data_IF_844108783940
#
_entry.id   IF_844108783940
#
_cell.length_a   1.000
_cell.length_b   1.000
_cell.length_c   1.000
_cell.angle_alpha   90.00
_cell.angle_beta   90.00
_cell.angle_gamma   90.00
#
_symmetry.space_group_name_H-M   'P 1'
#
loop_
_entity.id
_entity.type
_entity.pdbx_description
1 polymer ?
#
# COMPACT_ATOMS: atom_id res chain seq x y z
N UNK A 1 11.87 -2.47 -27.48
CA UNK A 1 10.97 -4.35 -27.42
C UNK A 1 10.16 -4.18 -28.38
N UNK A 2 9.67 -5.31 -28.95
CA UNK A 2 8.63 -5.51 -30.45
C UNK A 2 7.29 -5.81 -29.78
N UNK A 3 5.95 -5.10 -30.06
CA UNK A 3 5.09 -5.39 -29.58
C UNK A 3 4.87 -6.67 -30.34
N UNK A 4 3.20 -7.40 -30.19
CA UNK A 4 2.52 -8.35 -30.99
C UNK A 4 1.96 -8.05 -32.12
N UNK A 5 2.45 -6.57 -32.93
CA UNK A 5 1.92 -6.24 -33.95
C UNK A 5 3.25 -5.98 -35.04
N UNK A 6 4.40 -6.10 -34.24
CA UNK A 6 5.69 -6.00 -34.85
C UNK A 6 5.99 -4.54 -35.21
N UNK A 7 5.67 -3.57 -33.99
CA UNK A 7 6.03 -2.23 -33.51
C UNK A 7 7.53 -2.59 -32.74
N UNK A 8 8.33 -1.28 -32.73
CA UNK A 8 9.19 -0.98 -32.23
C UNK A 8 9.00 -0.21 -30.88
N UNK A 9 8.88 -0.10 -29.68
CA UNK A 9 8.73 0.81 -28.20
C UNK A 9 10.33 0.27 -28.05
N UNK A 10 10.22 1.77 -27.56
CA UNK A 10 11.56 2.29 -26.80
C UNK A 10 11.19 2.77 -25.28
N UNK A 11 11.70 2.32 -24.25
CA UNK A 11 11.95 2.63 -23.12
C UNK A 11 12.87 3.57 -22.05
N UNK A 12 13.36 4.46 -23.59
CA UNK A 12 15.04 4.81 -22.88
C UNK A 12 13.86 6.00 -21.98
N UNK A 13 12.99 6.77 -22.13
CA UNK A 13 12.54 8.00 -21.00
C UNK A 13 11.23 7.66 -20.54
N UNK A 14 11.52 6.38 -19.73
CA UNK A 14 10.17 5.65 -18.87
C UNK A 14 10.89 4.89 -17.66
N UNK A 15 9.76 5.52 -16.82
CA UNK A 15 10.12 4.84 -15.55
C UNK A 15 9.23 3.91 -15.39
N UNK A 16 9.94 2.54 -15.37
CA UNK A 16 8.98 1.15 -15.08
C UNK A 16 9.36 1.39 -13.26
N UNK A 17 7.80 1.03 -12.76
CA UNK A 17 7.26 0.71 -11.41
C UNK A 17 7.08 -0.62 -11.41
N UNK A 18 7.55 -1.46 -10.72
CA UNK A 18 6.92 -2.84 -10.13
C UNK A 18 6.36 -3.16 -8.64
N UNK A 19 5.18 -3.37 -8.48
CA UNK A 19 4.67 -3.40 -7.10
C UNK A 19 4.62 -5.30 -7.77
N UNK A 20 5.05 -5.73 -5.99
CA UNK A 20 4.48 -7.18 -5.60
C UNK A 20 4.63 -6.94 -4.30
N UNK A 21 3.24 -7.89 -4.02
CA UNK A 21 3.14 -8.26 -2.09
C UNK A 21 4.01 -9.58 -1.90
N UNK A 22 4.89 -9.72 -2.53
CA UNK A 22 6.43 -10.62 -2.31
C UNK A 22 6.62 -10.18 -0.67
N UNK A 23 6.77 -11.29 0.07
CA UNK A 23 7.12 -11.44 1.46
C UNK A 23 6.07 -10.53 2.43
N UNK A 24 4.52 -10.84 2.18
CA UNK A 24 4.11 -10.15 2.88
C UNK A 24 3.02 -11.25 4.14
N UNK A 25 3.67 -12.40 4.04
CA UNK A 25 3.39 -13.62 4.83
C UNK A 25 4.61 -14.13 5.52
N UNK A 26 5.74 -13.89 4.96
CA UNK A 26 7.22 -13.99 6.12
C UNK A 26 7.52 -13.28 7.47
N UNK A 27 6.58 -12.70 7.76
CA UNK A 27 6.14 -12.13 9.40
C UNK A 27 5.39 -12.39 9.93
N UNK A 28 6.08 -14.04 10.14
CA UNK A 28 5.69 -14.88 11.03
C UNK A 28 6.83 -14.49 12.15
N UNK A 29 6.08 -14.66 13.49
CA UNK A 29 6.80 -14.08 14.77
C UNK A 29 7.72 -13.18 15.39
N UNK A 30 7.61 -11.93 14.95
CA UNK A 30 8.38 -11.00 16.47
C UNK A 30 7.38 -10.52 17.31
N UNK A 31 6.29 -11.16 17.52
CA UNK A 31 5.71 -11.02 18.88
C UNK A 31 6.68 -11.12 20.17
N UNK A 32 7.52 -10.67 20.42
CA UNK A 32 8.58 -10.73 21.46
C UNK A 32 9.61 -9.74 21.86
N UNK A 33 9.82 -9.25 22.92
CA UNK A 33 10.55 -8.57 23.49
C UNK A 33 12.51 -8.92 22.94
N UNK A 34 12.13 -9.89 22.35
CA UNK A 34 13.99 -10.08 21.75
C UNK A 34 14.03 -10.16 20.54
N UNK A 35 12.96 -9.23 19.74
CA UNK A 35 13.00 -9.32 18.60
C UNK A 35 14.09 -7.76 18.23
N UNK A 36 14.68 -6.73 18.95
CA UNK A 36 14.87 -5.90 19.18
C UNK A 36 16.26 -6.15 19.34
N UNK A 37 17.43 -7.45 19.83
CA UNK A 37 18.30 -7.63 20.06
C UNK A 37 19.35 -8.59 18.82
N UNK A 38 18.55 -9.31 17.96
CA UNK A 38 18.96 -9.68 16.88
C UNK A 38 18.54 -8.95 15.74
N UNK A 39 19.88 -8.06 15.26
CA UNK A 39 19.72 -7.02 13.89
C UNK A 39 19.87 -7.68 12.62
N UNK A 40 19.10 -8.93 12.61
CA UNK A 40 18.74 -9.22 11.16
C UNK A 40 17.55 -8.87 10.64
N UNK A 41 18.46 -7.57 10.28
CA UNK A 41 17.64 -7.04 8.73
C UNK A 41 17.83 -7.78 7.58
N UNK A 42 17.19 -9.06 7.46
CA UNK A 42 17.39 -9.97 6.10
C UNK A 42 16.78 -8.82 4.97
N UNK A 43 17.47 -8.50 4.16
CA UNK A 43 17.56 -7.45 3.17
C UNK A 43 16.11 -7.60 2.41
N UNK A 44 15.54 -6.67 2.01
CA UNK A 44 14.23 -6.87 1.48
C UNK A 44 14.38 -7.62 0.05
N UNK A 45 16.02 -7.61 -0.77
CA UNK A 45 16.24 -8.41 -1.86
C UNK A 45 16.17 -9.93 -1.23
N UNK A 46 16.45 -9.92 0.03
CA UNK A 46 16.81 -11.49 0.02
C UNK A 46 15.39 -12.29 0.24
N UNK A 47 14.22 -11.51 0.78
CA UNK A 47 12.61 -11.51 0.68
C UNK A 47 12.68 -11.97 -0.77
N UNK A 48 12.76 -10.92 -1.17
CA UNK A 48 12.16 -11.22 -3.34
C UNK A 48 12.65 -12.76 -3.94
N UNK A 49 13.98 -12.64 -3.16
CA UNK A 49 14.56 -13.68 -3.95
C UNK A 49 14.34 -15.35 -4.28
N UNK A 50 13.03 -15.41 -2.90
CA UNK A 50 12.33 -16.56 -3.19
C UNK A 50 11.02 -16.73 -4.28
N UNK A 51 10.75 -15.92 -4.77
CA UNK A 51 9.93 -15.31 -5.62
C UNK A 51 10.83 -14.96 -7.21
N UNK A 52 11.57 -13.97 -7.42
CA UNK A 52 11.75 -13.67 -8.20
C UNK A 52 13.65 -14.03 -8.52
N UNK A 53 13.61 -14.51 -9.93
CA UNK A 53 15.22 -14.70 -10.07
C UNK A 53 16.11 -13.59 -10.02
N UNK A 54 17.52 -13.82 -9.97
CA UNK A 54 18.59 -12.85 -9.50
C UNK A 54 18.57 -11.86 -10.67
N UNK A 55 18.59 -12.17 -11.84
CA UNK A 55 18.67 -12.20 -13.02
C UNK A 55 17.50 -10.66 -13.29
N UNK A 56 16.65 -10.96 -12.83
CA UNK A 56 15.48 -9.56 -13.10
C UNK A 56 15.70 -8.88 -11.76
N UNK A 57 15.75 -9.55 -10.47
CA UNK A 57 16.03 -8.28 -9.42
C UNK A 57 17.57 -7.13 -9.66
N UNK A 58 18.79 -7.58 -10.39
CA UNK A 58 19.34 -7.20 -11.03
C UNK A 58 19.33 -6.33 -12.16
N UNK A 59 17.76 -5.93 -12.51
CA UNK A 59 17.38 -4.88 -13.66
C UNK A 59 16.63 -3.68 -12.71
N UNK A 60 16.52 -3.93 -11.17
CA UNK A 60 16.07 -2.88 -10.92
C UNK A 60 17.28 -1.67 -9.88
N UNK A 61 17.37 -0.54 -10.28
CA UNK A 61 17.77 0.43 -9.86
C UNK A 61 17.76 0.30 -8.02
N UNK A 62 16.49 0.36 -7.85
CA UNK A 62 16.62 0.71 -6.57
C UNK A 62 15.19 -0.50 -6.34
N UNK A 63 14.98 -1.11 -4.77
CA UNK A 63 14.02 -1.27 -4.50
C UNK A 63 13.68 -1.01 -2.99
N UNK A 64 12.14 -0.28 -2.48
CA UNK A 64 11.57 0.16 -1.92
C UNK A 64 10.87 -0.70 -1.01
N UNK A 65 10.65 -1.16 0.48
CA UNK A 65 9.66 -1.54 1.35
C UNK A 65 8.84 -0.71 1.50
N UNK A 66 7.81 -0.91 1.79
CA UNK A 66 6.40 -0.08 1.99
C UNK A 66 6.17 -0.62 3.51
N UNK A 67 6.00 0.53 4.49
CA UNK A 67 5.66 0.68 5.71
C UNK A 67 4.70 0.10 6.02
N UNK A 68 3.65 -0.31 6.97
CA UNK A 68 2.33 -0.17 7.04
C UNK A 68 1.78 0.57 7.25
N UNK A 69 0.94 0.96 6.64
CA UNK A 69 0.06 2.65 7.47
C UNK A 69 -0.51 2.94 8.75
N UNK A 70 0.11 3.52 9.01
CA UNK A 70 -0.37 4.06 10.78
C UNK A 70 -1.82 4.42 10.83
N UNK A 71 -2.09 4.43 11.96
CA UNK A 71 -3.70 5.03 11.78
C UNK A 71 -4.07 6.15 11.96
N UNK A 72 -2.75 7.03 12.33
CA UNK A 72 -2.39 8.60 11.63
C UNK A 72 -2.50 8.97 9.98
N UNK A 73 -1.80 8.04 9.13
CA UNK A 73 -2.08 7.97 7.80
C UNK A 73 -3.14 7.80 7.21
N UNK A 74 -3.95 6.36 7.76
CA UNK A 74 -5.00 6.23 7.50
C UNK A 74 -6.09 7.32 7.48
N UNK A 75 -6.45 7.97 8.45
CA UNK A 75 -6.92 9.40 8.79
C UNK A 75 -7.07 10.60 8.00
N UNK A 76 -5.37 10.65 7.65
CA UNK A 76 -5.00 11.60 6.89
C UNK A 76 -5.59 11.24 5.00
N UNK A 77 -5.40 9.72 4.88
CA UNK A 77 -6.01 9.20 3.45
C UNK A 77 -7.60 9.61 3.06
N UNK A 78 -8.59 9.18 4.28
CA UNK A 78 -10.05 9.30 4.60
C UNK A 78 -10.15 10.29 4.33
N UNK A 79 -9.59 11.61 4.72
CA UNK A 79 -10.26 13.07 4.82
C UNK A 79 -9.73 13.57 3.10
N UNK A 80 -8.46 13.02 2.37
CA UNK A 80 -8.06 13.16 1.21
C UNK A 80 -9.55 12.73 0.20
N UNK A 81 -9.63 11.13 0.49
CA UNK A 81 -10.87 10.64 0.39
C UNK A 81 -12.65 11.42 -0.08
N UNK A 82 -12.76 12.00 1.34
CA UNK A 82 -14.09 12.56 1.38
C UNK A 82 -13.87 14.22 0.44
N UNK A 83 -12.60 15.04 0.85
CA UNK A 83 -12.16 16.23 -0.07
C UNK A 83 -12.71 15.71 -1.88
N UNK A 84 -11.91 14.57 -2.77
CA UNK A 84 -12.46 13.97 -3.66
C UNK A 84 -14.02 14.01 -4.15
N UNK A 85 -14.53 13.17 -3.06
CA UNK A 85 -15.81 13.16 -3.16
C UNK A 85 -16.92 14.42 -2.91
N UNK A 86 -16.14 15.84 -2.01
CA UNK A 86 -16.78 16.73 -1.95
C UNK A 86 -16.77 17.45 -3.53
N UNK A 87 -15.31 16.88 -3.80
CA UNK A 87 -15.34 18.00 -5.56
C UNK A 87 -16.34 17.72 -6.48
N UNK A 88 -16.37 16.00 -6.47
CA UNK A 88 -17.32 15.84 -7.05
C UNK A 88 -19.14 16.36 -6.97
N UNK A 89 -19.59 16.46 -6.00
CA UNK A 89 -20.41 16.71 -5.60
C UNK A 89 -20.83 18.06 -5.50
N UNK A 90 -19.92 19.04 -5.94
CA UNK A 90 -19.95 20.27 -5.64
C UNK A 90 -20.82 20.91 -6.92
N UNK A 91 -20.61 19.87 -8.20
CA UNK A 91 -21.28 19.99 -9.19
C UNK A 91 -22.77 20.23 -9.03
N UNK A 92 -23.55 19.55 -8.18
CA UNK A 92 -24.88 19.49 -7.71
C UNK A 92 -25.14 20.37 -6.86
N UNK A 93 -24.04 21.13 -5.84
CA UNK A 93 -24.40 21.90 -4.91
C UNK A 93 -24.50 21.11 -3.73
N UNK A 94 -23.78 20.18 -3.42
CA UNK A 94 -23.83 19.09 -2.26
C UNK A 94 -22.91 19.38 -2.13
N UNK A 95 -22.85 19.10 -0.42
CA UNK A 95 -21.73 18.89 0.25
C UNK A 95 -21.73 17.97 1.33
N UNK A 96 -20.73 17.16 1.67
CA UNK A 96 -20.45 15.95 2.66
C UNK A 96 -19.77 16.52 3.65
N UNK A 97 -19.83 16.81 4.99
CA UNK A 97 -19.33 16.97 6.62
C UNK A 97 -19.51 15.81 7.00
N UNK A 98 -17.99 14.97 7.12
CA UNK A 98 -18.16 13.92 8.26
C UNK A 98 -17.60 14.29 9.52
N UNK A 99 -18.04 14.62 10.59
CA UNK A 99 -17.81 14.74 11.95
C UNK A 99 -16.83 13.70 12.30
N UNK A 100 -15.76 14.69 12.91
CA UNK A 100 -14.53 14.08 13.24
C UNK A 100 -14.36 12.91 14.30
N UNK A 101 -15.32 12.21 15.11
CA UNK A 101 -15.77 11.30 15.56
C UNK A 101 -15.79 10.16 14.64
N UNK A 102 -16.59 10.45 14.01
CA UNK A 102 -16.75 9.32 12.54
C UNK A 102 -15.75 9.13 11.73
N UNK A 103 -14.87 10.22 11.42
CA UNK A 103 -13.28 10.00 11.08
C UNK A 103 -12.72 8.94 12.09
N UNK A 104 -12.23 8.98 13.28
CA UNK A 104 -11.55 8.80 14.23
C UNK A 104 -11.86 7.31 14.59
N UNK A 105 -13.24 7.27 14.49
CA UNK A 105 -13.60 5.67 15.15
C UNK A 105 -14.14 4.37 14.10
N UNK A 106 -14.23 5.09 12.67
CA UNK A 106 -14.52 4.16 11.39
C UNK A 106 -12.91 3.24 11.16
N UNK A 107 -12.18 3.07 11.79
CA UNK A 107 -11.03 2.09 11.35
C UNK A 107 -11.26 1.46 12.78
N UNK A 108 -11.97 1.76 13.61
CA UNK A 108 -12.05 0.81 14.96
C UNK A 108 -13.80 0.06 14.83
N UNK A 109 -14.52 0.69 14.19
CA UNK A 109 -15.96 -0.11 14.23
C UNK A 109 -16.19 -0.94 14.01
N UNK A 110 -15.38 -1.45 12.64
CA UNK A 110 -15.34 -2.96 12.28
C UNK A 110 -14.56 -3.87 13.47
N UNK A 111 -13.95 -3.33 14.39
CA UNK A 111 -13.95 -4.29 15.40
C UNK A 111 -14.44 -4.14 16.45
N UNK A 112 -15.54 -3.30 17.05
CA UNK A 112 -16.11 -3.23 18.26
C UNK A 112 -17.16 -3.79 17.86
N UNK A 113 -18.16 -3.54 16.38
CA UNK A 113 -20.28 -3.96 16.28
C UNK A 113 -19.68 -4.59 14.96
N UNK A 114 -19.78 -6.43 15.40
CA UNK A 114 -19.84 -7.57 14.66
C UNK A 114 -21.39 -7.52 14.19
N UNK A 115 -22.06 -6.43 14.49
CA UNK A 115 -23.42 -6.57 14.36
C UNK A 115 -24.44 -5.53 13.68
N UNK A 116 -24.30 -4.83 13.11
CA UNK A 116 -24.28 -4.09 12.07
C UNK A 116 -24.70 -4.55 10.30
N UNK A 117 -26.05 -4.90 10.10
CA UNK A 117 -26.27 -5.34 8.55
C UNK A 117 -25.83 -4.09 7.88
N UNK A 118 -24.77 -4.10 6.51
CA UNK A 118 -24.86 -3.34 5.62
C UNK A 118 -26.02 -3.42 4.85
N UNK A 119 -27.17 -2.76 5.03
CA UNK A 119 -27.85 -2.79 3.84
C UNK A 119 -27.89 -1.52 2.65
#
# INVERSE_FOLDING_TARGET
MTDSQGRTVSFKDTIIIMTSNAGTGDSEANVGFAAAASGTTHSVIDKLTNYFKPELLNRFDDVIEFNALSKDNLQHIVSLMIDDVNEMLSQQGLVIEVLMLLRRNWLTLDSILPWVPVH
#
